data_IF_281369195108
#
_entry.id   IF_281369195108
#
_cell.length_a   1.000
_cell.length_b   1.000
_cell.length_c   1.000
_cell.angle_alpha   90.00
_cell.angle_beta   90.00
_cell.angle_gamma   90.00
#
_symmetry.space_group_name_H-M   'P 1'
#
loop_
_entity.id
_entity.type
_entity.pdbx_description
1 polymer ?
#
# COMPACT_ATOMS: atom_id res chain seq x y z
N UNK A 1 3.88 10.85 13.28
CA UNK A 1 4.57 9.24 13.79
C UNK A 1 5.92 9.03 14.35
N UNK A 2 6.52 8.76 14.82
CA UNK A 2 8.08 8.97 15.63
C UNK A 2 8.71 7.50 14.52
N UNK A 3 10.15 7.44 14.20
CA UNK A 3 10.93 6.74 13.14
C UNK A 3 10.31 4.86 13.44
N UNK A 4 10.63 4.86 14.99
CA UNK A 4 10.34 3.77 15.60
C UNK A 4 9.32 3.00 15.00
N UNK A 5 8.07 3.80 15.80
CA UNK A 5 6.66 3.46 15.43
C UNK A 5 5.86 2.97 13.88
N UNK A 6 6.71 3.98 12.84
CA UNK A 6 6.83 3.39 11.47
C UNK A 6 7.09 1.92 11.16
N UNK A 7 8.47 1.62 11.67
CA UNK A 7 9.11 0.42 11.58
C UNK A 7 8.37 -0.30 12.17
N UNK A 8 7.97 -0.92 13.06
CA UNK A 8 7.37 -1.30 14.27
C UNK A 8 6.03 -2.01 13.24
N UNK A 9 5.16 -0.79 12.25
CA UNK A 9 4.03 -0.81 11.41
C UNK A 9 4.33 -1.48 10.21
N UNK A 10 5.69 -1.34 10.39
CA UNK A 10 5.79 -1.58 8.53
C UNK A 10 6.50 -3.71 9.08
N UNK A 11 7.09 -4.19 9.98
CA UNK A 11 7.48 -5.49 10.32
C UNK A 11 6.04 -6.11 10.37
N UNK A 12 4.82 -5.31 10.84
CA UNK A 12 3.67 -5.88 10.68
C UNK A 12 3.77 -6.15 9.90
N UNK A 13 3.25 -5.65 8.45
CA UNK A 13 2.84 -5.43 7.66
C UNK A 13 3.93 -6.50 6.42
N UNK A 14 5.06 -6.40 6.58
CA UNK A 14 6.08 -7.33 6.09
C UNK A 14 5.61 -8.99 6.44
N UNK A 15 5.13 -8.79 7.59
CA UNK A 15 4.93 -10.35 8.10
C UNK A 15 3.43 -10.85 7.42
N UNK A 16 2.02 -9.60 7.70
CA UNK A 16 0.96 -9.93 6.38
C UNK A 16 1.25 -10.00 5.73
N UNK A 17 2.05 -8.96 4.74
CA UNK A 17 2.23 -9.76 3.65
C UNK A 17 2.75 -10.74 2.87
N UNK A 18 3.60 -11.72 3.83
CA UNK A 18 4.47 -12.65 3.20
C UNK A 18 3.39 -14.11 3.67
N UNK A 19 2.64 -13.98 4.87
CA UNK A 19 1.67 -14.79 5.17
C UNK A 19 0.44 -14.98 4.73
N UNK A 20 -0.12 -13.94 4.31
CA UNK A 20 -1.25 -13.63 3.02
C UNK A 20 -1.06 -14.06 1.80
N UNK A 21 0.20 -13.44 1.07
CA UNK A 21 0.19 -13.11 -0.47
C UNK A 21 1.46 -14.02 -0.70
N UNK A 22 2.10 -14.70 -0.26
CA UNK A 22 3.43 -15.20 -0.08
C UNK A 22 4.66 -14.81 -1.17
N UNK A 23 4.17 -13.28 -0.67
CA UNK A 23 4.86 -11.90 -1.83
C UNK A 23 6.21 -11.41 -1.28
N UNK A 24 7.59 -11.55 -1.77
CA UNK A 24 8.35 -11.20 -1.33
C UNK A 24 9.28 -9.94 -1.60
N UNK A 25 8.81 -8.90 -1.08
CA UNK A 25 9.22 -7.26 -1.40
C UNK A 25 11.13 -7.30 -1.14
N UNK A 26 11.32 -6.01 -1.67
CA UNK A 26 12.32 -5.90 -1.27
C UNK A 26 12.50 -4.66 0.08
N UNK A 27 12.37 -6.08 1.26
CA UNK A 27 11.90 -5.64 2.52
C UNK A 27 12.85 -4.01 2.95
N UNK A 28 14.19 -3.98 2.66
CA UNK A 28 14.95 -2.51 2.83
C UNK A 28 14.66 -1.60 2.13
N UNK A 29 14.25 -1.83 0.97
CA UNK A 29 13.81 -0.64 0.33
C UNK A 29 12.15 -0.45 0.50
N UNK A 30 11.36 -1.60 1.03
CA UNK A 30 9.98 -0.71 1.79
C UNK A 30 10.30 -0.28 3.33
N UNK A 31 11.00 -0.64 3.77
CA UNK A 31 11.46 0.04 5.37
C UNK A 31 11.74 1.47 5.09
N UNK A 32 12.64 1.85 4.26
CA UNK A 32 13.31 3.21 3.75
C UNK A 32 12.10 3.72 3.40
N UNK A 33 11.23 3.69 2.39
CA UNK A 33 10.26 4.03 1.74
C UNK A 33 9.11 4.58 3.11
N UNK A 34 9.08 3.78 4.24
CA UNK A 34 8.23 3.95 5.02
C UNK A 34 8.95 5.07 6.07
N UNK A 35 9.87 5.15 6.64
CA UNK A 35 10.83 6.10 7.18
C UNK A 35 11.45 7.28 6.21
N UNK A 36 10.99 7.57 4.66
CA UNK A 36 11.98 8.49 4.04
C UNK A 36 11.43 9.69 4.05
N UNK A 37 9.68 10.13 4.55
CA UNK A 37 9.25 11.37 4.73
C UNK A 37 9.89 12.48 5.91
N UNK A 38 10.04 11.47 7.07
CA UNK A 38 10.68 11.75 8.67
C UNK A 38 11.84 12.10 8.23
N UNK A 39 13.03 11.72 7.41
CA UNK A 39 14.29 11.68 6.97
C UNK A 39 14.52 12.70 5.65
N UNK A 40 14.11 14.13 6.12
CA UNK A 40 14.39 14.81 5.13
C UNK A 40 15.59 15.97 6.01
N UNK A 41 16.20 16.07 5.12
CA UNK A 41 17.64 17.49 5.31
C UNK A 41 17.24 18.27 5.87
N UNK A 42 18.23 18.63 6.57
CA UNK A 42 18.16 20.18 7.25
C UNK A 42 17.87 21.49 6.22
N UNK A 43 17.21 22.21 5.99
CA UNK A 43 16.63 23.21 4.76
C UNK A 43 16.06 22.89 3.65
N UNK A 44 15.99 21.53 3.44
CA UNK A 44 14.85 21.06 2.77
C UNK A 44 13.29 21.06 3.22
N UNK A 45 12.48 21.54 2.27
CA UNK A 45 10.80 21.49 3.13
C UNK A 45 10.52 19.58 2.99
N UNK A 46 9.96 19.75 4.38
CA UNK A 46 9.70 18.69 4.94
C UNK A 46 8.34 18.05 3.82
N UNK A 47 8.04 16.42 4.09
CA UNK A 47 7.37 16.21 3.44
C UNK A 47 6.14 16.55 4.22
N UNK A 48 5.11 16.95 3.57
CA UNK A 48 3.53 17.04 4.64
C UNK A 48 3.35 15.89 5.58
N UNK A 49 2.66 16.08 6.79
CA UNK A 49 2.30 14.67 7.90
C UNK A 49 0.77 15.05 7.86
N UNK A 50 -0.35 16.12 7.46
CA UNK A 50 -1.67 16.47 7.44
C UNK A 50 -2.12 15.55 7.05
N UNK A 51 -3.13 14.81 7.27
CA UNK A 51 -4.31 14.37 5.89
C UNK A 51 -4.23 15.21 5.12
N UNK A 52 -4.89 16.52 5.57
CA UNK A 52 -5.11 17.20 4.39
C UNK A 52 -3.80 17.58 3.05
N UNK A 53 -3.13 17.71 3.39
CA UNK A 53 -1.60 18.07 2.80
C UNK A 53 -1.33 16.97 2.22
N UNK A 54 -0.73 15.66 2.42
CA UNK A 54 -0.71 14.81 1.98
C UNK A 54 -1.31 13.42 1.88
N UNK A 55 -2.82 13.68 1.42
CA UNK A 55 -3.65 12.59 0.71
C UNK A 55 -3.47 13.03 -1.06
N UNK A 56 -3.35 13.96 -1.68
CA UNK A 56 -2.69 13.99 -2.84
C UNK A 56 -1.81 13.39 -3.44
N UNK A 57 -0.33 13.22 -2.42
CA UNK A 57 0.30 12.45 -2.71
C UNK A 57 0.46 10.67 -2.52
N UNK A 58 -0.56 11.23 -1.52
CA UNK A 58 -0.76 9.47 -1.28
C UNK A 58 -2.30 9.00 -2.19
N UNK A 59 -2.74 9.38 -2.68
CA UNK A 59 -3.73 9.43 -4.08
C UNK A 59 -2.82 8.51 -5.38
N UNK A 60 -1.53 9.96 -5.86
CA UNK A 60 -0.58 9.68 -6.62
C UNK A 60 -0.04 7.99 -6.43
N UNK A 61 0.62 7.81 -5.58
CA UNK A 61 1.31 6.17 -5.03
C UNK A 61 0.23 5.37 -5.23
N UNK A 62 -0.98 5.94 -4.91
CA UNK A 62 -1.98 4.54 -5.09
C UNK A 62 -2.37 4.57 -6.33
N UNK A 63 -2.54 5.15 -7.53
CA UNK A 63 -2.74 5.39 -8.70
C UNK A 63 -1.63 4.58 -9.25
N UNK A 64 -0.43 5.09 -9.02
CA UNK A 64 1.22 4.23 -10.18
C UNK A 64 0.70 3.08 -9.56
N UNK A 65 0.77 2.57 -8.29
CA UNK A 65 0.73 1.09 -7.75
C UNK A 65 -0.17 0.05 -8.57
N UNK A 66 -1.34 0.95 -8.51
CA UNK A 66 -2.78 0.26 -9.60
C UNK A 66 -2.66 -0.17 -10.49
N UNK A 67 -1.56 1.19 -11.63
CA UNK A 67 -1.79 0.59 -12.78
C UNK A 67 -0.35 0.13 -13.49
N UNK A 68 0.15 -0.73 -12.35
CA UNK A 68 1.53 -1.89 -12.79
C UNK A 68 0.87 -3.00 -12.65
N UNK A 69 1.27 -4.02 -13.44
CA UNK A 69 1.44 -5.82 -13.70
C UNK A 69 2.01 -6.71 -13.82
N UNK A 70 3.16 -5.70 -14.28
CA UNK A 70 4.74 -6.40 -14.29
C UNK A 70 5.85 -6.37 -12.98
N UNK A 71 6.17 -7.19 -12.46
CA UNK A 71 7.15 -7.40 -11.12
C UNK A 71 8.62 -7.67 -11.69
N UNK A 72 9.08 -7.00 -12.50
CA UNK A 72 10.36 -7.22 -12.61
C UNK A 72 11.13 -6.24 -11.67
N UNK A 73 12.21 -7.03 -11.35
CA UNK A 73 13.47 -6.79 -10.63
C UNK A 73 13.01 -5.06 -9.84
N UNK A 74 13.27 -3.92 -10.70
CA UNK A 74 13.25 -2.46 -10.96
C UNK A 74 11.89 -2.17 -10.20
N UNK A 75 10.58 -3.27 -11.16
CA UNK A 75 9.24 -2.79 -10.38
C UNK A 75 9.27 -2.73 -9.19
N UNK A 76 9.39 -4.36 -8.71
CA UNK A 76 9.47 -4.50 -7.19
C UNK A 76 10.06 -4.08 -6.61
N UNK A 77 11.51 -3.26 -7.33
CA UNK A 77 12.26 -2.16 -5.76
C UNK A 77 11.22 -1.04 -5.88
N UNK A 78 10.58 -0.67 -7.18
CA UNK A 78 9.81 0.82 -7.06
C UNK A 78 8.62 0.31 -6.08
N UNK A 79 7.74 -0.47 -6.34
CA UNK A 79 6.28 -1.12 -5.79
C UNK A 79 7.07 -1.19 -4.29
N UNK A 80 7.97 -1.70 -3.79
CA UNK A 80 8.19 -1.67 -2.19
C UNK A 80 8.67 -0.20 -2.24
N UNK A 81 9.07 0.16 -2.21
CA UNK A 81 9.52 2.40 -1.92
C UNK A 81 8.30 2.90 -1.95
N UNK A 82 7.10 2.87 -3.36
CA UNK A 82 5.89 3.04 -2.60
C UNK A 82 5.30 3.13 -1.80
N UNK A 83 5.59 1.48 -2.02
CA UNK A 83 4.25 0.81 -0.64
C UNK A 83 4.32 1.03 0.77
N UNK A 84 5.88 1.03 0.81
CA UNK A 84 6.20 2.03 2.03
C UNK A 84 6.01 3.75 2.55
N UNK A 85 5.83 3.90 1.66
CA UNK A 85 5.67 5.62 1.65
C UNK A 85 3.68 5.57 1.58
N UNK A 86 3.19 4.42 1.31
CA UNK A 86 1.91 4.60 1.78
C UNK A 86 1.28 4.48 3.04
N UNK A 87 2.27 3.17 3.40
CA UNK A 87 1.97 3.06 4.76
C UNK A 87 2.47 3.87 5.74
N UNK A 88 3.70 5.29 5.58
CA UNK A 88 3.81 5.80 6.20
C UNK A 88 2.27 7.02 6.37
N UNK A 89 2.38 7.58 5.32
CA UNK A 89 0.89 8.12 5.10
C UNK A 89 -0.11 8.09 6.06
N UNK A 90 -0.54 6.61 5.54
CA UNK A 90 -1.61 5.82 6.67
C UNK A 90 -1.32 5.79 7.79
N UNK A 91 -0.19 5.49 8.53
CA UNK A 91 -0.14 6.09 9.93
C UNK A 91 -0.09 6.97 10.46
N UNK A 92 0.59 8.16 9.44
CA UNK A 92 0.31 9.75 10.27
C UNK A 92 -0.99 9.94 10.25
N UNK A 93 -1.79 9.67 9.17
CA UNK A 93 -3.47 10.12 8.96
C UNK A 93 -4.59 9.84 10.21
N UNK A 94 -3.73 8.92 11.36
CA UNK A 94 -4.61 8.30 12.08
C UNK A 94 -3.48 8.20 13.47
N UNK A 95 -2.60 9.26 13.32
CA UNK A 95 -2.02 10.00 14.32
C UNK A 95 -2.47 10.74 15.27
N UNK A 96 -3.37 11.15 16.08
CA UNK A 96 -3.86 12.14 16.71
C UNK A 96 -2.70 13.37 16.63
N UNK A 97 -1.82 13.21 17.33
CA UNK A 97 -0.69 14.12 17.44
C UNK A 97 -0.78 14.59 16.18
N UNK A 98 -0.89 14.58 14.64
CA UNK A 98 -1.09 15.30 13.41
C UNK A 98 -2.64 15.80 13.29
N UNK A 99 -3.68 15.80 13.91
CA UNK A 99 -4.75 16.19 13.82
C UNK A 99 -4.58 17.76 15.03
N UNK A 100 -4.09 17.49 15.96
CA UNK A 100 -4.21 18.34 16.96
C UNK A 100 -2.92 19.75 16.97
N UNK A 101 -3.42 20.63 16.27
CA UNK A 101 -2.59 21.78 16.25
C UNK A 101 -1.41 22.39 17.63
N UNK A 102 -2.28 22.25 18.61
CA UNK A 102 -2.48 22.34 20.06
C UNK A 102 -1.05 21.11 20.60
N UNK A 103 -1.43 19.92 20.65
CA UNK A 103 -0.39 19.35 20.50
C UNK A 103 0.57 19.01 19.40
N UNK A 104 0.33 19.06 18.27
CA UNK A 104 1.23 19.22 17.24
C UNK A 104 2.64 20.24 18.11
N UNK A 105 2.19 21.63 17.76
CA UNK A 105 2.79 22.60 18.36
C UNK A 105 3.76 22.34 19.78
N UNK A 106 3.28 21.84 20.61
CA UNK A 106 3.83 21.54 21.89
C UNK A 106 4.70 20.11 22.05
N UNK A 107 5.98 20.37 21.66
CA UNK A 107 7.29 19.37 21.29
C UNK A 107 7.42 18.38 22.26
N UNK A 108 7.37 18.86 23.55
CA UNK A 108 7.50 17.62 24.48
C UNK A 108 6.22 16.77 24.70
N UNK A 109 4.71 17.49 24.51
CA UNK A 109 3.63 16.56 24.55
C UNK A 109 3.21 15.62 23.46
N UNK A 110 3.62 16.36 21.92
CA UNK A 110 3.82 15.49 21.21
C UNK A 110 5.07 14.12 21.23
N UNK A 111 6.16 14.33 21.61
CA UNK A 111 6.83 13.85 21.59
C UNK A 111 6.34 12.43 23.03
N UNK A 112 5.84 12.86 23.74
CA UNK A 112 5.35 11.64 25.13
C UNK A 112 4.13 10.86 24.26
N UNK A 113 3.64 11.60 23.31
CA UNK A 113 1.92 10.62 22.68
C UNK A 113 2.44 9.87 21.92
N UNK A 114 3.51 10.31 20.77
CA UNK A 114 4.17 9.60 19.96
C UNK A 114 5.08 7.92 20.47
N UNK A 115 5.62 8.29 21.71
CA UNK A 115 5.92 7.46 22.74
C UNK A 115 5.30 6.67 23.47
N UNK A 116 3.98 6.96 23.57
CA UNK A 116 2.84 6.05 24.04
C UNK A 116 1.89 5.34 22.96
N UNK A 117 2.30 5.91 21.31
CA UNK A 117 1.99 5.49 20.71
C UNK A 117 2.49 3.70 19.88
N UNK A 118 3.85 4.34 20.53
CA UNK A 118 5.17 3.20 20.00
C UNK A 118 4.79 2.06 21.10
N UNK A 119 4.92 2.14 22.11
CA UNK A 119 4.70 1.42 23.35
C UNK A 119 2.47 0.18 22.72
N UNK A 120 1.62 1.61 22.68
CA UNK A 120 0.58 0.66 21.83
C UNK A 120 0.74 -0.39 20.73
N UNK A 121 1.16 0.06 20.29
CA UNK A 121 1.94 -0.80 18.17
C UNK A 121 2.75 -1.41 19.15
N UNK A 122 3.41 -2.11 20.06
CA UNK A 122 4.40 -3.13 20.47
C UNK A 122 3.58 -4.24 21.15
N UNK A 123 2.33 -3.38 21.49
CA UNK A 123 1.19 -4.50 22.03
C UNK A 123 0.55 -5.58 20.61
N UNK A 124 0.27 -7.07 21.11
CA UNK A 124 0.62 -7.81 20.43
C UNK A 124 -1.26 -8.00 19.82
N UNK A 125 -2.37 -7.54 21.09
CA UNK A 125 -3.57 -7.87 21.22
C UNK A 125 -3.77 -6.33 20.42
N UNK A 126 -4.95 -6.14 19.36
CA UNK A 126 -5.77 -5.70 18.34
C UNK A 126 -6.95 -5.47 18.49
N UNK A 127 -7.31 -4.65 18.78
CA UNK A 127 -8.82 -4.32 18.68
C UNK A 127 -9.56 -3.83 17.57
N UNK A 128 -10.12 -4.83 16.75
CA UNK A 128 -11.10 -4.43 15.26
C UNK A 128 -11.68 -2.70 15.73
N UNK A 129 -11.57 -1.61 14.84
CA UNK A 129 -11.99 -1.12 14.40
C UNK A 129 -13.43 -1.10 13.89
N UNK A 130 -14.72 -0.98 14.52
CA UNK A 130 -15.93 -0.48 13.46
C UNK A 130 -15.74 0.23 12.35
N UNK A 131 -14.58 -0.52 11.62
CA UNK A 131 -14.84 0.37 9.88
C UNK A 131 -15.81 0.11 8.67
N UNK A 132 -16.12 1.71 8.21
CA UNK A 132 -17.25 1.18 6.82
C UNK A 132 -16.79 -0.11 5.91
N UNK A 133 -17.40 -0.85 5.41
CA UNK A 133 -17.13 -1.52 3.99
C UNK A 133 -16.25 -0.94 2.94
N UNK A 134 -15.17 -1.28 2.84
CA UNK A 134 -14.11 -0.55 1.60
C UNK A 134 -15.16 -1.37 0.09
N UNK A 135 -15.82 -2.16 0.45
CA UNK A 135 -16.07 -3.01 -0.11
C UNK A 135 -16.76 -1.64 -1.61
N UNK A 136 -16.07 -1.67 -3.22
CA UNK A 136 -16.70 -1.01 -4.39
C UNK A 136 -16.61 0.77 -3.51
N UNK A 137 -15.76 1.05 -2.93
CA UNK A 137 -15.72 2.38 -3.16
C UNK A 137 -14.43 2.28 -3.22
N UNK A 138 -14.11 3.92 -4.02
CA UNK A 138 -12.71 4.42 -4.03
C UNK A 138 -12.02 4.43 -2.74
N UNK A 139 -10.23 4.18 -2.80
CA UNK A 139 -9.73 4.25 -1.29
C UNK A 139 -9.51 5.58 -0.66
N UNK A 140 -9.48 6.88 -1.75
CA UNK A 140 -9.64 7.74 -1.36
C UNK A 140 -11.23 8.01 -0.38
N UNK A 141 -12.29 7.95 -0.90
CA UNK A 141 -13.82 8.13 -0.40
C UNK A 141 -13.72 7.59 0.97
N UNK A 142 -13.15 6.16 1.05
CA UNK A 142 -12.92 5.04 1.85
C UNK A 142 -12.59 5.81 3.30
N UNK A 143 -10.81 6.50 2.94
CA UNK A 143 -10.21 6.63 4.08
C UNK A 143 -11.22 8.24 4.46
N UNK A 144 -11.30 9.03 4.05
CA UNK A 144 -12.02 9.74 4.26
C UNK A 144 -13.72 9.95 5.17
N UNK A 145 -14.47 8.89 4.91
CA UNK A 145 -15.21 8.14 5.91
C UNK A 145 -14.57 7.65 7.49
N UNK A 146 -13.42 7.40 6.93
CA UNK A 146 -12.50 6.09 7.95
C UNK A 146 -12.55 7.40 8.88
N UNK A 147 -11.55 8.93 8.68
CA UNK A 147 -11.13 9.83 9.25
C UNK A 147 -12.08 10.32 9.92
N UNK A 148 -13.30 10.55 9.05
CA UNK A 148 -14.50 11.45 10.19
C UNK A 148 -15.15 10.49 11.18
N UNK A 149 -15.07 9.33 11.18
CA UNK A 149 -15.28 8.40 12.34
C UNK A 149 -14.12 8.12 13.20
N UNK A 150 -12.73 8.25 13.07
CA UNK A 150 -12.04 8.45 13.76
C UNK A 150 -11.79 10.04 15.21
N UNK A 151 -12.51 10.52 13.78
CA UNK A 151 -12.07 12.01 14.27
C UNK A 151 -13.73 12.69 15.58
N UNK A 152 -14.58 11.48 15.67
CA UNK A 152 -15.66 11.87 16.19
C UNK A 152 -15.29 11.07 18.11
N UNK A 153 -14.82 10.40 17.73
CA UNK A 153 -14.05 9.55 18.99
C UNK A 153 -13.09 9.75 19.78
N UNK A 154 -13.11 9.51 21.29
CA UNK A 154 -12.30 9.60 22.31
C UNK A 154 -10.92 9.17 21.07
N UNK A 155 -9.52 9.72 21.47
CA UNK A 155 -8.04 9.98 20.81
C UNK A 155 -7.44 9.30 21.91
N UNK A 156 -6.79 8.24 21.80
CA UNK A 156 -5.80 7.60 22.66
C UNK A 156 -4.65 7.03 21.82
N UNK A 157 -3.57 6.66 21.98
CA UNK A 157 -2.37 5.93 21.62
C UNK A 157 -2.87 4.68 20.88
N UNK A 158 -3.67 4.01 21.97
CA UNK A 158 -4.17 2.51 21.85
C UNK A 158 -5.23 2.70 20.57
N UNK A 159 -6.06 3.49 20.61
CA UNK A 159 -6.92 3.52 19.57
C UNK A 159 -6.40 4.07 18.05
N UNK A 160 -5.44 4.58 18.33
CA UNK A 160 -4.67 5.38 17.57
C UNK A 160 -3.95 3.99 16.40
N UNK A 161 -2.85 3.17 17.49
CA UNK A 161 -2.91 1.75 17.19
C UNK A 161 -3.42 0.71 16.73
N UNK A 162 -4.87 0.65 17.29
CA UNK A 162 -6.22 0.00 16.30
C UNK A 162 -6.29 0.13 15.19
N UNK A 163 -6.38 1.51 14.84
CA UNK A 163 -6.97 2.34 13.25
C UNK A 163 -5.81 2.05 12.25
N UNK A 164 -4.28 2.11 13.12
CA UNK A 164 -2.99 2.24 12.04
C UNK A 164 -2.77 0.90 11.57
N UNK A 165 -3.00 -0.54 11.99
CA UNK A 165 -2.78 -1.12 11.95
C UNK A 165 -3.97 -1.99 11.45
N UNK A 166 -4.94 -1.69 11.57
CA UNK A 166 -6.21 -2.14 10.68
C UNK A 166 -6.17 -1.74 9.02
N UNK A 167 -6.02 -0.56 9.46
CA UNK A 167 -6.21 0.64 8.05
C UNK A 167 -4.38 0.20 7.08
N UNK A 168 -3.50 -0.08 7.48
CA UNK A 168 -2.36 -0.49 7.05
C UNK A 168 -2.18 -1.68 6.58
N UNK A 169 -3.04 -2.83 7.27
CA UNK A 169 -3.83 -3.90 6.24
C UNK A 169 -4.31 -3.82 5.30
N UNK A 170 -5.56 -2.78 5.18
CA UNK A 170 -6.39 -2.80 4.10
C UNK A 170 -5.68 -2.06 2.84
N UNK A 171 -5.23 -1.18 3.75
CA UNK A 171 -4.08 -0.52 2.01
C UNK A 171 -3.45 -1.68 1.61
N UNK A 172 -2.94 -2.27 1.98
CA UNK A 172 -1.58 -3.54 1.22
C UNK A 172 -2.82 -3.91 0.29
N UNK A 173 -3.43 -4.52 1.55
CA UNK A 173 -4.44 -5.80 0.83
C UNK A 173 -5.48 -5.21 -0.72
N UNK A 174 -5.44 -4.18 -0.48
CA UNK A 174 -6.12 -3.26 -1.84
C UNK A 174 -5.86 -2.94 -2.62
N UNK A 175 -4.12 -2.57 -2.84
CA UNK A 175 -2.90 -2.96 -3.26
C UNK A 175 -2.40 -3.54 -4.01
N UNK A 176 -2.36 -4.29 -2.67
CA UNK A 176 -1.78 -6.08 -3.96
C UNK A 176 -2.44 -6.43 -4.59
N UNK A 177 -3.83 -6.83 -4.17
CA UNK A 177 -4.76 -7.57 -5.02
C UNK A 177 -5.19 -6.90 -6.46
N UNK A 178 -5.36 -5.57 -6.14
CA UNK A 178 -5.68 -4.71 -7.52
C UNK A 178 -4.40 -4.66 -8.61
N UNK A 179 -2.89 -4.70 -8.28
CA UNK A 179 -1.66 -5.42 -9.05
C UNK A 179 -2.15 -6.80 -9.72
N UNK A 180 -2.55 -7.83 -8.63
CA UNK A 180 -3.08 -9.36 -9.33
C UNK A 180 -4.00 -9.60 -10.21
N UNK A 181 -4.68 -8.64 -10.00
CA UNK A 181 -6.66 -8.69 -10.87
C UNK A 181 -5.77 -8.11 -12.02
N UNK A 182 -5.11 -6.79 -12.25
CA UNK A 182 -4.57 -6.60 -13.74
C UNK A 182 -3.78 -7.28 -14.18
N UNK A 183 -2.97 -8.11 -13.19
CA UNK A 183 -1.86 -9.08 -13.91
C UNK A 183 -2.70 -10.37 -14.91
N UNK A 184 -3.72 -10.65 -14.36
CA UNK A 184 -4.67 -11.87 -14.43
C UNK A 184 -5.93 -11.35 -15.58
N UNK A 185 -6.14 -9.78 -15.69
CA UNK A 185 -6.92 -9.27 -16.49
C UNK A 185 -5.74 -8.97 -17.84
N UNK A 186 -4.42 -8.92 -17.97
CA UNK A 186 -3.81 -8.84 -19.03
C UNK A 186 -3.51 -10.28 -19.75
N UNK A 187 -3.04 -11.30 -18.98
CA UNK A 187 -3.00 -12.40 -19.50
C UNK A 187 -4.09 -12.97 -20.03
N UNK A 188 -5.34 -13.11 -19.46
CA UNK A 188 -6.93 -13.41 -20.25
C UNK A 188 -6.72 -12.18 -21.48
N UNK A 189 -6.38 -11.48 -21.55
CA UNK A 189 -7.03 -10.25 -22.86
C UNK A 189 -5.61 -10.75 -23.90
N UNK A 190 -4.22 -11.35 -23.69
CA UNK A 190 -3.52 -12.11 -24.34
C UNK A 190 -3.66 -13.06 -24.66
N UNK A 191 -4.18 -14.07 -23.74
CA UNK A 191 -4.39 -15.24 -24.46
C UNK A 191 -6.12 -15.15 -25.15
N UNK A 192 -6.98 -14.74 -25.11
CA UNK A 192 -7.88 -14.30 -25.86
C UNK A 192 -7.77 -13.77 -27.47
N UNK A 193 -6.56 -12.86 -27.48
CA UNK A 193 -6.03 -12.13 -28.40
C UNK A 193 -5.24 -13.32 -29.35
N UNK A 194 -4.42 -14.04 -28.85
CA UNK A 194 -3.76 -15.05 -29.29
C UNK A 194 -4.91 -16.07 -29.79
N UNK A 195 -5.48 -16.44 -29.55
CA UNK A 195 -6.69 -17.30 -29.81
C UNK A 195 -7.50 -16.55 -30.99
N UNK A 196 -7.94 -15.69 -31.22
CA UNK A 196 -8.53 -14.72 -32.33
C UNK A 196 -7.23 -14.83 -33.56
N UNK A 197 -6.56 -14.27 -33.13
CA UNK A 197 -5.46 -14.66 -33.99
C UNK A 197 -4.97 -15.70 -35.02
N UNK A 198 -4.94 -16.87 -33.97
CA UNK A 198 -4.87 -18.22 -34.68
C UNK A 198 -6.59 -18.98 -35.34
N UNK A 199 -7.07 -17.88 -35.14
CA UNK A 199 -9.10 -18.23 -36.17
C UNK A 199 -8.65 -17.32 -37.21
N UNK A 200 -7.89 -16.36 -36.86
CA UNK A 200 -7.68 -15.03 -38.33
C UNK A 200 -6.81 -15.45 -39.20
N UNK A 201 -6.02 -16.47 -38.68
CA UNK A 201 -4.93 -16.78 -39.77
C UNK A 201 -4.81 -18.36 -39.56
N UNK A 202 -6.14 -19.14 -39.83
CA UNK A 202 -5.27 -20.71 -40.03
C UNK A 202 -4.04 -20.85 -40.51
N UNK A 203 -2.80 -21.56 -40.35
CA UNK A 203 -1.68 -21.72 -40.56
C UNK A 203 -2.16 -22.99 -41.65
N UNK A 204 -1.81 -22.12 -42.62
CA UNK A 204 -2.48 -23.34 -44.27
C UNK A 204 -0.97 -24.39 -43.87
N UNK A 205 -1.62 -25.60 -43.49
CA UNK A 205 -0.70 -26.36 -43.54
C UNK A 205 -0.11 -26.90 -44.89
N UNK A 206 1.16 -26.37 -45.09
CA UNK A 206 1.86 -26.57 -46.98
C UNK A 206 1.33 -28.09 -46.26
N UNK A 207 0.75 -29.27 -47.19
CA UNK A 207 0.77 -30.79 -47.40
C UNK A 207 2.22 -30.33 -48.16
N UNK A 208 3.33 -30.89 -47.85
CA UNK A 208 4.89 -31.71 -49.09
C UNK A 208 3.95 -32.61 -49.17
N UNK A 209 3.02 -32.54 -50.83
CA UNK A 209 2.96 -33.22 -51.89
C UNK A 209 4.17 -34.07 -51.65
N UNK A 210 4.84 -35.04 -50.91
CA UNK A 210 6.14 -36.03 -51.46
C UNK A 210 4.82 -37.14 -52.77
N UNK A 211 5.15 -36.58 -54.29
CA UNK A 211 4.62 -37.89 -55.40
C UNK A 211 5.93 -38.19 -55.15
N UNK A 212 6.03 -39.42 -54.50
CA UNK A 212 7.07 -40.03 -54.97
C UNK A 212 6.49 -41.01 -56.68
N UNK A 213 6.97 -41.04 -57.31
CA UNK A 213 7.09 -41.55 -58.75
C UNK A 213 8.48 -42.75 -58.10
N UNK A 214 7.90 -43.89 -58.51
CA UNK A 214 8.32 -45.12 -58.70
C UNK A 214 8.57 -45.58 -60.24
N UNK A 215 9.61 -46.34 -60.65
CA UNK A 215 9.43 -46.45 -61.91
C UNK A 215 8.48 -47.84 -62.49
#
# INVERSE_FOLDING_TARGET
>A
MNIQSHLLMAMAMEKHIKEKYQLELRWNVFYYGNIRPDLTPKGEKKAPHTFRDSLPVFMRHCSYLSSRSQLTRPALSLMSFRLGLLLHYTADFFTFAHHDEALFGQTMAHFKYENALLEALWKESRKDPLLPSPVGKRLDVFMLEVLRQYDQGPHSPSRDADYIYHLSTIVCDRIIERIYLEKAFRENTIIQYAARVRQIHPIQRIREGVTRHAP
#
